data_IF_664840742931
#
_entry.id   IF_664840742931
#
_cell.length_a   1.000
_cell.length_b   1.000
_cell.length_c   1.000
_cell.angle_alpha   90.00
_cell.angle_beta   90.00
_cell.angle_gamma   90.00
#
_symmetry.space_group_name_H-M   'P 1'
#
loop_
_entity.id
_entity.type
_entity.pdbx_description
1 polymer ?
#
# COMPACT_ATOMS: atom_id res chain seq x y z
N UNK A 1 2.02 22.56 9.77
CA UNK A 1 3.04 22.72 9.40
C UNK A 1 3.82 23.33 10.28
N UNK A 2 3.41 24.42 10.61
CA UNK A 2 3.84 25.79 11.55
C UNK A 2 3.58 27.02 10.89
N UNK A 3 3.99 28.00 11.68
CA UNK A 3 3.53 29.50 11.41
C UNK A 3 4.53 30.02 10.00
N UNK A 4 3.96 31.12 9.17
CA UNK A 4 4.63 31.72 8.46
C UNK A 4 6.11 32.54 8.64
N UNK A 5 5.47 33.45 9.88
CA UNK A 5 6.29 33.87 10.54
C UNK A 5 6.31 33.75 11.97
N UNK A 6 7.93 33.91 12.57
CA UNK A 6 8.25 33.87 13.88
C UNK A 6 7.00 34.26 14.92
N UNK A 7 6.49 33.58 15.59
CA UNK A 7 5.74 33.97 16.60
C UNK A 7 4.16 34.81 16.21
N UNK A 8 3.93 34.76 15.39
CA UNK A 8 2.81 35.14 14.71
C UNK A 8 1.57 33.98 14.01
N UNK A 9 0.66 33.91 14.22
CA UNK A 9 -0.27 33.06 13.95
C UNK A 9 -1.16 33.44 12.66
N UNK A 10 -1.43 32.63 11.85
CA UNK A 10 -1.69 32.98 10.01
C UNK A 10 -2.52 34.43 10.40
N UNK A 11 -4.03 34.08 11.04
CA UNK A 11 -4.96 35.42 11.12
C UNK A 11 -4.47 36.62 11.63
N UNK A 12 -3.12 36.57 12.43
CA UNK A 12 -2.14 37.99 12.91
C UNK A 12 -3.43 37.97 14.56
N UNK A 13 -4.25 37.10 14.84
CA UNK A 13 -4.69 37.39 16.20
C UNK A 13 -3.64 37.21 17.44
N UNK A 14 -3.10 36.11 16.62
CA UNK A 14 -1.93 35.90 18.04
C UNK A 14 -0.42 36.50 17.59
N UNK A 15 0.06 37.46 18.10
CA UNK A 15 1.39 38.31 17.79
C UNK A 15 2.71 38.07 19.36
N UNK A 16 3.82 37.91 18.63
CA UNK A 16 4.90 38.00 19.94
C UNK A 16 5.12 36.72 20.49
N UNK A 17 5.88 36.51 21.27
CA UNK A 17 6.60 35.51 21.99
C UNK A 17 5.42 35.33 23.42
N UNK A 18 5.05 36.37 23.52
CA UNK A 18 3.86 35.66 24.67
C UNK A 18 2.82 34.78 24.64
N UNK A 19 2.45 34.56 23.38
CA UNK A 19 1.73 33.57 23.40
C UNK A 19 2.46 32.42 22.71
N UNK A 20 3.44 32.19 22.93
CA UNK A 20 4.25 30.38 22.33
C UNK A 20 3.54 29.59 22.99
N UNK A 21 2.94 28.32 22.18
CA UNK A 21 2.41 27.32 22.36
C UNK A 21 0.92 27.29 22.09
N UNK A 22 0.66 28.73 21.75
CA UNK A 22 -1.32 28.74 21.92
C UNK A 22 -1.38 28.48 20.65
N UNK A 23 -2.14 27.39 20.56
CA UNK A 23 -2.90 27.18 18.99
C UNK A 23 -3.84 28.27 18.50
N UNK A 24 -4.03 28.79 17.48
CA UNK A 24 -5.28 29.85 17.50
C UNK A 24 -6.41 29.57 16.78
N UNK A 25 -7.33 29.55 17.31
CA UNK A 25 -8.71 29.40 17.71
C UNK A 25 -9.58 29.36 16.37
N UNK A 26 -8.80 30.79 15.68
CA UNK A 26 -9.65 30.86 14.41
C UNK A 26 -8.60 30.29 13.04
N UNK A 27 -7.36 29.96 13.40
CA UNK A 27 -6.70 29.70 12.09
C UNK A 27 -5.93 28.41 12.26
N UNK A 28 -6.28 27.40 13.32
CA UNK A 28 -5.28 26.40 14.04
C UNK A 28 -3.87 26.20 14.05
N UNK A 29 -3.52 27.80 13.79
CA UNK A 29 -1.87 27.69 14.04
C UNK A 29 -1.58 28.13 14.71
N UNK A 30 -0.25 27.06 15.39
CA UNK A 30 0.01 27.29 16.53
C UNK A 30 1.61 28.54 16.46
N UNK A 31 1.48 29.33 17.61
CA UNK A 31 2.49 30.01 17.64
C UNK A 31 3.51 29.83 18.34
N UNK A 32 4.24 29.42 17.12
CA UNK A 32 6.23 29.22 17.46
C UNK A 32 7.24 29.72 16.58
N UNK A 33 8.43 29.40 16.56
CA UNK A 33 9.42 29.56 15.61
C UNK A 33 8.61 29.11 14.14
N UNK A 34 9.05 30.48 12.96
CA UNK A 34 8.75 29.26 11.64
C UNK A 34 9.59 28.34 11.12
N UNK A 35 10.69 28.35 11.87
CA UNK A 35 11.81 27.49 11.74
C UNK A 35 11.13 26.18 11.81
N UNK A 36 10.04 25.28 12.49
CA UNK A 36 9.48 24.24 12.90
C UNK A 36 9.22 23.55 11.51
N UNK A 37 8.61 24.71 10.38
CA UNK A 37 8.19 23.92 9.10
C UNK A 37 9.06 23.19 8.43
N UNK A 38 10.66 23.31 8.65
CA UNK A 38 11.35 22.41 8.02
C UNK A 38 11.67 21.13 8.68
N UNK A 39 10.99 20.73 10.09
CA UNK A 39 11.22 19.81 10.66
C UNK A 39 9.62 18.77 10.79
N UNK A 40 8.64 19.85 10.66
CA UNK A 40 6.87 19.04 10.86
C UNK A 40 6.79 18.57 9.44
N UNK A 41 6.75 17.51 9.22
CA UNK A 41 6.33 16.48 8.49
C UNK A 41 4.74 16.41 7.98
N UNK A 42 4.14 15.88 7.06
CA UNK A 42 2.49 15.74 7.02
C UNK A 42 2.44 14.06 5.96
N UNK A 43 1.44 14.17 6.33
CA UNK A 43 1.12 12.39 5.34
C UNK A 43 0.14 12.54 5.02
N UNK A 44 -0.35 11.99 3.80
CA UNK A 44 -1.13 11.84 3.36
C UNK A 44 -1.82 10.18 3.31
N UNK A 45 -2.68 10.11 3.80
CA UNK A 45 -3.57 8.73 3.84
C UNK A 45 -4.20 8.69 2.43
N UNK A 46 -3.43 7.82 1.80
CA UNK A 46 -3.66 7.08 0.37
C UNK A 46 -4.89 5.77 0.75
N UNK A 47 -5.61 5.95 -0.39
CA UNK A 47 -6.95 5.46 -0.43
C UNK A 47 -7.13 4.06 -0.57
N UNK A 48 -5.97 3.52 -1.29
CA UNK A 48 -5.64 2.12 -1.91
C UNK A 48 -3.71 1.89 -1.43
N UNK A 49 -3.35 0.76 -1.17
CA UNK A 49 -1.84 0.46 -1.20
C UNK A 49 -1.53 0.96 -2.25
N UNK A 50 -0.15 1.20 -2.54
CA UNK A 50 0.38 1.79 -3.54
C UNK A 50 1.87 1.09 -3.22
N UNK A 51 2.20 0.30 -4.25
CA UNK A 51 3.64 -0.38 -4.18
C UNK A 51 4.65 0.96 -4.70
N UNK A 52 5.95 0.74 -3.65
CA UNK A 52 7.14 1.84 -3.07
C UNK A 52 7.93 1.54 -4.50
N UNK A 53 8.58 2.63 -5.14
CA UNK A 53 9.06 2.10 -7.02
C UNK A 53 10.79 1.73 -6.24
N UNK A 54 11.06 2.10 -5.40
CA UNK A 54 12.40 1.50 -4.91
C UNK A 54 12.75 0.42 -4.74
N UNK A 55 11.81 -0.52 -4.06
CA UNK A 55 11.51 -1.49 -3.99
C UNK A 55 10.92 -2.62 -4.72
N UNK A 56 10.39 -2.03 -5.92
CA UNK A 56 9.78 -3.15 -6.85
C UNK A 56 10.79 -2.74 -8.18
N UNK A 57 11.11 -1.34 -8.87
CA UNK A 57 12.09 -1.13 -10.18
C UNK A 57 13.42 -1.36 -9.34
N UNK A 58 13.84 -1.31 -7.98
CA UNK A 58 14.97 -1.27 -7.50
C UNK A 58 16.29 -2.68 -8.34
N UNK A 59 17.56 -2.61 -8.47
CA UNK A 59 18.10 -3.71 -8.98
C UNK A 59 18.79 -3.87 -7.63
N UNK A 60 19.38 -5.40 -7.04
CA UNK A 60 17.81 -5.90 -7.24
C UNK A 60 16.24 -5.66 -6.58
N UNK A 61 15.67 -6.02 -6.86
CA UNK A 61 14.04 -5.91 -6.30
C UNK A 61 13.61 -6.68 -5.19
N UNK A 62 13.58 -5.91 -4.08
CA UNK A 62 13.32 -6.27 -2.51
C UNK A 62 12.10 -7.22 -2.75
N UNK A 63 10.87 -6.84 -3.33
CA UNK A 63 10.06 -7.28 -3.13
C UNK A 63 9.58 -8.90 -4.24
N UNK A 64 10.30 -8.55 -5.38
CA UNK A 64 11.11 -9.53 -6.00
C UNK A 64 11.65 -10.87 -5.48
N UNK A 65 12.64 -10.74 -4.78
CA UNK A 65 13.15 -11.32 -3.95
C UNK A 65 12.67 -11.93 -2.69
N UNK A 66 11.69 -11.16 -2.10
CA UNK A 66 10.95 -12.07 -1.01
C UNK A 66 10.08 -12.84 -1.14
N UNK A 67 9.43 -12.06 -2.06
CA UNK A 67 8.20 -13.25 -3.17
C UNK A 67 8.36 -14.63 -3.79
N UNK A 68 9.65 -14.87 -4.06
CA UNK A 68 10.47 -15.75 -4.59
C UNK A 68 9.82 -15.48 -6.35
N UNK A 69 9.47 -14.50 -6.55
CA UNK A 69 8.58 -14.13 -8.01
C UNK A 69 9.82 -13.46 -9.03
N UNK A 70 9.69 -14.19 -10.47
CA UNK A 70 10.55 -13.03 -11.33
C UNK A 70 10.34 -11.77 -11.26
N UNK A 71 10.82 -10.39 -11.52
CA UNK A 71 10.39 -9.03 -10.98
C UNK A 71 9.30 -8.75 -12.26
N UNK A 72 9.37 -9.52 -13.60
CA UNK A 72 8.10 -9.39 -14.74
C UNK A 72 7.18 -9.49 -14.53
N UNK A 73 7.04 -10.73 -13.48
CA UNK A 73 5.65 -10.97 -12.97
C UNK A 73 4.75 -10.51 -11.72
N UNK A 74 5.66 -9.68 -11.10
CA UNK A 74 5.24 -8.81 -9.96
C UNK A 74 5.27 -7.35 -10.64
N UNK A 75 6.21 -7.07 -11.66
CA UNK A 75 4.98 -6.01 -12.34
C UNK A 75 4.20 -6.04 -13.03
N UNK A 76 3.58 -7.12 -13.47
CA UNK A 76 2.67 -7.23 -14.09
C UNK A 76 0.91 -7.52 -13.21
N UNK A 77 1.58 -7.93 -12.17
CA UNK A 77 0.29 -7.49 -11.09
C UNK A 77 0.57 -6.28 -10.96
N UNK A 78 1.28 -5.48 -10.33
CA UNK A 78 1.35 -3.84 -9.97
C UNK A 78 0.46 -3.26 -10.86
N UNK A 79 0.59 -3.19 -12.44
CA UNK A 79 0.17 -2.69 -13.31
C UNK A 79 -1.24 -3.06 -13.88
N UNK A 80 -1.78 -4.11 -12.89
CA UNK A 80 -3.32 -4.77 -13.63
C UNK A 80 -3.34 -5.45 -14.60
N UNK A 81 -2.33 -5.97 -15.31
CA UNK A 81 -1.31 -6.79 -16.30
C UNK A 81 -2.20 -8.04 -16.25
N UNK A 82 -1.91 -9.03 -14.92
CA UNK A 82 -1.77 -10.53 -14.26
C UNK A 82 -2.72 -10.23 -13.47
N UNK A 83 -3.79 -11.31 -12.90
CA UNK A 83 -3.99 -11.30 -11.70
C UNK A 83 -3.18 -12.34 -10.92
N UNK A 84 -3.05 -12.51 -9.85
CA UNK A 84 -2.14 -13.73 -8.86
C UNK A 84 -3.16 -14.30 -7.88
N UNK A 85 -2.91 -15.91 -7.71
CA UNK A 85 -3.80 -16.35 -6.79
C UNK A 85 -3.01 -16.00 -5.33
N UNK A 86 -4.36 -15.68 -4.45
CA UNK A 86 -3.53 -15.33 -2.80
C UNK A 86 -3.72 -16.53 -2.31
N UNK A 87 -5.10 -17.36 -2.70
CA UNK A 87 -5.45 -18.56 -1.61
C UNK A 87 -6.59 -19.67 -2.68
N UNK A 88 -5.47 -20.43 -2.87
CA UNK A 88 -6.28 -21.91 -4.07
C UNK A 88 -7.72 -22.63 -3.47
N UNK A 89 -7.65 -22.10 -2.26
CA UNK A 89 -9.33 -22.92 -1.52
C UNK A 89 -8.83 -24.22 -1.73
N UNK A 90 -10.05 -24.68 -2.66
CA UNK A 90 -9.91 -26.45 -3.08
C UNK A 90 -9.69 -26.67 -4.38
N UNK A 91 -9.90 -25.92 -5.23
CA UNK A 91 -9.19 -25.70 -6.56
C UNK A 91 -7.48 -26.84 -6.67
N UNK A 92 -7.85 -27.89 -7.11
CA UNK A 92 -6.36 -28.73 -7.19
C UNK A 92 -5.52 -28.32 -8.40
N UNK A 93 -6.43 -27.22 -9.17
CA UNK A 93 -5.70 -27.03 -10.71
C UNK A 93 -5.13 -25.53 -10.89
N UNK A 94 -5.62 -24.37 -9.01
CA UNK A 94 -4.81 -23.64 -9.16
C UNK A 94 -3.85 -24.07 -8.09
N UNK A 95 -2.37 -22.77 -8.28
CA UNK A 95 -1.20 -22.94 -7.02
C UNK A 95 -1.01 -21.60 -6.41
N UNK A 96 -0.92 -21.48 -5.30
CA UNK A 96 0.00 -20.16 -4.40
C UNK A 96 0.49 -19.33 -5.58
N UNK A 97 0.63 -18.42 -5.65
CA UNK A 97 1.34 -17.17 -6.46
C UNK A 97 1.36 -17.41 -7.74
N UNK A 98 0.46 -18.28 -8.18
CA UNK A 98 0.30 -18.47 -9.83
C UNK A 98 -0.18 -17.61 -10.12
N UNK A 99 0.23 -16.89 -11.87
CA UNK A 99 -0.75 -15.77 -12.64
C UNK A 99 -1.43 -16.27 -13.57
N UNK A 100 -2.25 -15.56 -13.21
CA UNK A 100 -3.76 -15.76 -14.19
C UNK A 100 -3.49 -14.50 -15.14
N UNK A 101 -3.70 -14.94 -16.37
CA UNK A 101 -4.43 -13.81 -18.00
C UNK A 101 -5.94 -13.51 -17.15
N UNK A 102 -6.35 -12.62 -17.55
CA UNK A 102 -7.94 -11.94 -17.51
C UNK A 102 -8.69 -13.07 -17.76
N UNK A 103 -8.54 -13.73 -19.10
CA UNK A 103 -9.55 -14.78 -19.65
C UNK A 103 -9.59 -16.27 -18.98
N UNK A 104 -8.41 -16.68 -18.26
CA UNK A 104 -7.98 -17.70 -17.24
C UNK A 104 -9.18 -17.40 -15.78
N UNK A 105 -9.43 -16.08 -15.45
CA UNK A 105 -9.38 -16.07 -14.77
C UNK A 105 -10.71 -15.75 -14.73
N UNK A 106 -11.70 -15.53 -15.78
CA UNK A 106 -12.98 -15.31 -16.73
C UNK A 106 -13.27 -16.81 -16.02
N UNK A 107 -13.11 -17.64 -16.62
CA UNK A 107 -13.16 -19.20 -17.20
C UNK A 107 -13.40 -19.62 -15.16
N UNK A 108 -12.01 -19.30 -14.51
CA UNK A 108 -12.33 -19.67 -13.13
C UNK A 108 -13.44 -19.22 -12.23
N UNK A 109 -13.75 -18.11 -12.68
CA UNK A 109 -14.79 -16.91 -11.92
C UNK A 109 -16.14 -17.70 -12.24
N UNK A 110 -16.51 -17.76 -13.21
CA UNK A 110 -17.62 -18.60 -14.44
C UNK A 110 -17.33 -19.62 -13.71
N UNK A 111 -16.47 -20.67 -13.30
CA UNK A 111 -16.99 -22.08 -13.05
C UNK A 111 -16.91 -21.99 -11.32
N UNK A 112 -16.31 -20.97 -10.58
CA UNK A 112 -17.08 -20.83 -8.93
C UNK A 112 -18.35 -20.39 -9.14
N UNK A 113 -18.68 -19.52 -9.74
CA UNK A 113 -20.20 -19.07 -9.37
C UNK A 113 -21.36 -20.05 -10.17
N UNK A 114 -21.23 -21.23 -11.02
CA UNK A 114 -21.79 -22.37 -11.55
C UNK A 114 -22.60 -22.96 -10.35
N UNK A 115 -23.96 -23.53 -10.69
CA UNK A 115 -24.74 -24.04 -9.62
C UNK A 115 -24.02 -25.11 -9.61
N UNK A 116 -23.39 -25.95 -10.10
CA UNK A 116 -22.66 -27.04 -9.61
C UNK A 116 -21.78 -26.75 -9.48
N UNK A 117 -20.90 -25.71 -9.00
CA UNK A 117 -19.57 -25.84 -8.72
C UNK A 117 -19.26 -26.09 -7.10
N UNK A 118 -18.21 -27.04 -6.97
CA UNK A 118 -17.53 -27.40 -5.79
C UNK A 118 -16.88 -26.51 -5.34
N UNK A 119 -15.84 -25.43 -6.02
CA UNK A 119 -14.74 -24.63 -5.80
C UNK A 119 -15.32 -23.18 -4.33
N UNK A 120 -14.39 -23.19 -3.60
CA UNK A 120 -14.66 -22.96 -2.18
C UNK A 120 -13.32 -22.33 -1.99
N UNK A 121 -13.74 -21.02 -1.39
CA UNK A 121 -12.04 -20.80 -0.88
C UNK A 121 -11.30 -19.88 -1.88
N UNK A 122 -11.23 -19.87 -3.30
CA UNK A 122 -10.27 -19.50 -4.14
C UNK A 122 -10.24 -17.70 -3.87
N UNK A 123 -8.98 -17.35 -3.91
CA UNK A 123 -8.97 -15.75 -3.59
C UNK A 123 -7.55 -15.82 -4.69
N UNK A 124 -7.95 -14.74 -5.24
CA UNK A 124 -7.26 -14.11 -6.46
C UNK A 124 -7.17 -12.35 -6.45
N UNK A 125 -6.23 -11.92 -6.49
CA UNK A 125 -5.96 -10.44 -6.27
C UNK A 125 -5.39 -10.12 -7.62
N UNK A 126 -5.27 -8.67 -7.69
CA UNK A 126 -4.66 -8.33 -8.59
C UNK A 126 -4.04 -6.53 -7.55
N UNK A 127 -3.19 -5.90 -8.44
CA UNK A 127 -2.05 -4.71 -8.28
C UNK A 127 -1.58 -4.72 -6.80
N UNK A 128 -1.30 -3.47 -6.49
CA UNK A 128 -0.49 -3.16 -4.98
C UNK A 128 -1.40 -3.98 -4.07
N UNK A 129 -2.23 -4.32 -3.65
CA UNK A 129 -3.24 -5.06 -2.49
C UNK A 129 -3.00 -6.64 -2.41
N UNK A 130 -2.56 -6.90 -3.49
CA UNK A 130 -2.65 -8.20 -4.03
C UNK A 130 -1.09 -8.58 -3.44
N UNK A 131 -0.05 -7.72 -3.69
CA UNK A 131 1.25 -7.53 -3.26
C UNK A 131 1.24 -7.57 -1.54
N UNK A 132 0.37 -6.88 -0.72
CA UNK A 132 0.36 -6.22 0.10
C UNK A 132 0.43 -7.60 1.26
N UNK A 133 -0.80 -8.28 0.54
CA UNK A 133 -1.55 -9.57 0.86
C UNK A 133 -0.67 -10.94 1.07
N UNK A 134 -0.01 -10.69 -0.17
CA UNK A 134 1.33 -12.09 -0.03
C UNK A 134 2.82 -11.88 0.50
N UNK A 135 3.05 -10.21 0.47
CA UNK A 135 3.86 -10.06 1.69
C UNK A 135 3.84 -10.40 3.19
N UNK A 136 2.21 -10.10 3.61
CA UNK A 136 1.68 -10.16 5.01
C UNK A 136 1.67 -11.65 5.03
N UNK A 137 1.31 -12.83 3.81
CA UNK A 137 1.43 -13.79 4.38
C UNK A 137 3.07 -14.87 4.73
N UNK A 138 3.78 -13.77 4.40
CA UNK A 138 5.30 -14.65 4.31
C UNK A 138 5.87 -14.62 5.85
N UNK A 139 5.61 -15.98 5.80
CA UNK A 139 5.89 -16.65 7.60
C UNK A 139 7.88 -16.38 7.14
N UNK A 140 8.77 -15.25 8.02
CA UNK A 140 10.06 -14.95 7.55
C UNK A 140 11.07 -15.77 8.59
N UNK A 141 10.22 -16.37 9.39
CA UNK A 141 11.17 -17.91 10.61
C UNK A 141 11.07 -18.72 9.72
N UNK A 142 10.09 -19.32 9.23
CA UNK A 142 10.49 -20.37 8.18
C UNK A 142 11.10 -20.17 7.11
N UNK A 143 11.01 -19.02 6.52
CA UNK A 143 11.79 -18.67 5.09
C UNK A 143 13.33 -18.26 5.28
N UNK A 144 13.77 -18.22 6.85
CA UNK A 144 14.76 -17.80 6.82
C UNK A 144 16.10 -19.22 7.60
N UNK A 145 15.11 -20.24 7.74
CA UNK A 145 15.84 -21.30 7.90
C UNK A 145 16.48 -22.29 6.78
#
# INVERSE_FOLDING_TARGET
FGPAKDWECHCGKYKRVRHRGIVCERCGVEVTESRVRRHRMGYIKLAAPVAHVWYLKGIPSYISILLDMPLRDVEQIVYFNSYVVLSPGNAETLTYKQLLSEDQWLEIEDQIYSEDSLLQGVEVGIGAEALLRLLADINLEQEAE
#
